data_IF_372359733508
#
_entry.id   IF_372359733508
#
_cell.length_a   1.000
_cell.length_b   1.000
_cell.length_c   1.000
_cell.angle_alpha   90.00
_cell.angle_beta   90.00
_cell.angle_gamma   90.00
#
_symmetry.space_group_name_H-M   'P 1'
#
loop_
_entity.id
_entity.type
_entity.pdbx_description
1 polymer ?
#
# COMPACT_ATOMS: atom_id res chain seq x y z
N UNK A 1 9.39 9.48 19.67
CA UNK A 1 8.67 8.30 19.69
C UNK A 1 8.66 7.55 18.21
N UNK A 2 8.75 6.36 18.66
CA UNK A 2 9.01 5.08 17.45
C UNK A 2 7.60 5.02 16.59
N UNK A 3 7.26 4.67 15.87
CA UNK A 3 5.85 4.04 15.42
C UNK A 3 5.18 2.42 15.92
N UNK A 4 4.04 2.85 16.29
CA UNK A 4 3.74 1.31 16.90
C UNK A 4 2.18 0.97 15.93
N UNK A 5 2.08 0.01 16.35
CA UNK A 5 0.32 -0.51 15.78
C UNK A 5 -0.53 0.35 16.60
N UNK A 6 -0.70 0.74 17.51
CA UNK A 6 -1.83 1.69 18.41
C UNK A 6 -2.20 3.09 17.85
N UNK A 7 -0.79 3.73 16.85
CA UNK A 7 -0.76 4.66 16.51
C UNK A 7 -1.74 5.01 15.42
N UNK A 8 -2.18 3.57 14.76
CA UNK A 8 -2.90 3.21 13.33
C UNK A 8 -4.26 2.63 13.75
N UNK A 9 -4.71 2.86 14.88
CA UNK A 9 -5.75 2.34 15.25
C UNK A 9 -7.20 3.29 14.42
N UNK A 10 -7.11 4.53 14.08
CA UNK A 10 -7.84 5.13 13.59
C UNK A 10 -8.36 4.97 11.90
N UNK A 11 -7.36 4.26 10.98
CA UNK A 11 -7.36 4.35 9.83
C UNK A 11 -8.34 3.26 9.36
N UNK A 12 -8.88 1.86 10.31
CA UNK A 12 -10.07 1.21 9.80
C UNK A 12 -11.13 1.99 9.77
N UNK A 13 -11.69 2.63 10.96
CA UNK A 13 -12.59 3.25 11.08
C UNK A 13 -12.92 4.63 10.46
N UNK A 14 -11.80 5.63 10.14
CA UNK A 14 -11.86 6.33 9.10
C UNK A 14 -12.19 6.24 7.69
N UNK A 15 -11.43 5.23 7.38
CA UNK A 15 -11.16 4.66 5.88
C UNK A 15 -12.40 3.10 5.66
N UNK A 16 -13.47 2.82 6.46
CA UNK A 16 -13.86 1.29 6.22
C UNK A 16 -13.47 0.84 4.97
N UNK A 17 -13.74 1.21 3.76
CA UNK A 17 -13.84 0.67 2.11
C UNK A 17 -12.24 0.20 2.41
N UNK A 18 -11.13 0.94 3.00
CA UNK A 18 -9.85 0.99 2.64
C UNK A 18 -9.35 -0.39 3.94
N UNK A 19 -10.31 -0.12 5.12
CA UNK A 19 -10.11 -1.04 6.22
C UNK A 19 -10.64 -2.08 5.99
N UNK A 20 -11.64 -2.61 4.54
CA UNK A 20 -12.33 -3.65 4.11
C UNK A 20 -11.20 -4.74 3.08
N UNK A 21 -10.32 -3.87 1.98
CA UNK A 21 -9.61 -4.05 1.37
C UNK A 21 -8.64 -2.61 0.61
N UNK A 22 -7.17 -3.07 0.74
CA UNK A 22 -6.12 -1.90 -0.08
C UNK A 22 -5.16 -2.38 -0.18
N UNK A 23 -4.28 -2.50 -1.18
CA UNK A 23 -3.08 -2.21 -1.30
C UNK A 23 -2.20 -0.47 -0.41
N UNK A 24 -0.82 -0.57 0.48
CA UNK A 24 -0.57 0.44 0.08
C UNK A 24 1.22 0.45 0.26
N UNK A 25 1.44 0.81 -1.46
CA UNK A 25 2.93 0.96 -1.83
C UNK A 25 3.31 2.09 -1.93
N UNK A 26 4.93 2.17 -0.79
CA UNK A 26 5.47 3.94 -0.37
C UNK A 26 7.04 3.23 -1.13
N UNK A 27 6.96 3.77 -2.42
CA UNK A 27 8.55 3.46 -3.62
C UNK A 27 8.81 5.12 -3.09
N UNK A 28 10.60 4.91 -2.78
CA UNK A 28 11.29 6.01 -2.69
C UNK A 28 11.67 6.65 -3.74
N UNK A 29 12.18 7.85 -3.95
CA UNK A 29 12.79 8.64 -5.09
C UNK A 29 12.11 8.40 -6.32
N UNK A 30 10.86 7.99 -6.30
CA UNK A 30 9.51 8.41 -7.82
C UNK A 30 8.94 9.40 -7.70
N UNK A 31 8.43 10.14 -8.49
CA UNK A 31 7.16 10.86 -8.50
C UNK A 31 6.00 10.51 -9.14
N UNK A 32 4.94 10.67 -8.38
CA UNK A 32 3.39 9.94 -8.60
C UNK A 32 3.56 9.53 -9.93
N UNK A 33 3.77 10.46 -10.78
CA UNK A 33 3.35 10.20 -12.54
C UNK A 33 4.23 9.18 -12.28
N UNK A 34 5.54 8.94 -11.82
CA UNK A 34 6.38 7.87 -12.80
C UNK A 34 6.19 6.62 -11.96
N UNK A 35 5.30 6.97 -11.08
CA UNK A 35 4.78 5.66 -10.55
C UNK A 35 3.95 4.96 -10.95
N UNK A 36 3.07 6.06 -11.41
CA UNK A 36 1.65 5.79 -12.23
C UNK A 36 2.29 4.82 -13.88
N UNK A 37 2.88 5.59 -14.19
CA UNK A 37 3.43 5.05 -15.56
C UNK A 37 4.26 3.43 -15.41
N UNK A 38 5.07 3.38 -14.32
CA UNK A 38 5.51 1.96 -13.42
C UNK A 38 4.73 1.01 -13.87
N UNK A 39 3.09 1.50 -13.34
CA UNK A 39 1.65 0.64 -13.50
C UNK A 39 1.55 0.63 -15.10
N UNK A 40 2.06 1.14 -15.44
CA UNK A 40 1.01 0.64 -16.79
C UNK A 40 -0.42 2.13 -16.83
N UNK A 41 -0.63 2.72 -15.79
CA UNK A 41 -1.70 2.91 -15.79
C UNK A 41 -1.83 4.15 -16.51
N UNK A 42 -3.10 4.33 -17.23
CA UNK A 42 -3.89 5.26 -18.21
C UNK A 42 -3.93 6.44 -17.47
N UNK A 43 -4.20 7.62 -17.32
CA UNK A 43 -3.75 8.93 -16.16
C UNK A 43 -5.55 9.05 -16.29
N UNK A 44 -5.97 9.23 -14.92
CA UNK A 44 -7.52 10.15 -14.51
C UNK A 44 -7.37 11.28 -13.91
N UNK A 45 -8.58 11.62 -13.41
CA UNK A 45 -8.82 12.87 -12.92
C UNK A 45 -8.23 12.50 -11.43
N UNK A 46 -7.52 13.53 -10.80
CA UNK A 46 -6.90 13.48 -9.60
C UNK A 46 -8.09 13.51 -8.31
N UNK A 47 -7.61 13.35 -7.16
CA UNK A 47 -8.77 13.86 -5.80
C UNK A 47 -7.47 14.06 -4.91
N UNK A 48 -8.19 14.96 -3.93
CA UNK A 48 -7.68 15.81 -3.02
C UNK A 48 -8.15 14.31 -1.58
N UNK A 49 -7.20 14.65 -0.61
CA UNK A 49 -7.75 13.66 0.59
C UNK A 49 -7.86 11.71 0.46
N UNK A 50 -7.84 10.83 1.24
CA UNK A 50 -8.27 9.70 0.51
C UNK A 50 -9.82 9.48 0.91
N UNK A 51 -10.73 9.94 1.46
CA UNK A 51 -12.25 10.25 0.96
C UNK A 51 -12.49 10.54 -0.48
N UNK A 52 -11.63 11.44 -1.30
CA UNK A 52 -11.87 11.35 -2.68
C UNK A 52 -11.24 10.67 -3.82
N UNK A 53 -10.47 9.51 -2.93
CA UNK A 53 -9.56 8.57 -3.83
C UNK A 53 -11.26 7.53 -3.70
N UNK A 54 -11.44 7.60 -2.05
CA UNK A 54 -12.71 6.15 -2.17
C UNK A 54 -13.72 6.87 -3.07
N UNK A 55 -14.17 7.97 -2.99
CA UNK A 55 -15.07 8.74 -3.88
C UNK A 55 -15.01 8.36 -5.33
N UNK A 56 -13.80 8.23 -6.39
CA UNK A 56 -13.35 8.25 -7.17
C UNK A 56 -13.86 6.53 -7.32
N UNK A 57 -12.70 5.90 -6.64
CA UNK A 57 -12.82 4.14 -6.96
C UNK A 57 -14.54 4.05 -6.83
N UNK A 58 -15.38 4.36 -5.94
CA UNK A 58 -16.40 4.14 -5.61
C UNK A 58 -17.44 4.32 -7.54
N UNK A 59 -16.93 5.85 -7.84
CA UNK A 59 -18.01 5.87 -8.77
C UNK A 59 -17.39 5.24 -10.33
N UNK A 60 -16.06 4.49 -9.99
CA UNK A 60 -15.20 4.11 -11.15
C UNK A 60 -16.00 2.62 -11.04
N UNK A 61 -16.06 1.77 -9.94
CA UNK A 61 -16.73 -0.10 -9.67
C UNK A 61 -17.87 -0.03 -10.14
N UNK A 62 -18.66 1.33 -9.96
CA UNK A 62 -19.97 0.82 -9.93
C UNK A 62 -20.41 1.98 -11.79
N UNK A 63 -19.12 2.10 -12.16
CA UNK A 63 -19.80 2.62 -13.96
C UNK A 63 -20.52 3.83 -13.72
N UNK A 64 -20.55 5.13 -13.08
CA UNK A 64 -21.10 6.30 -12.49
C UNK A 64 -20.17 7.04 -13.27
N UNK A 65 -18.60 6.87 -13.13
CA UNK A 65 -18.00 7.89 -13.57
C UNK A 65 -17.97 8.48 -15.08
N UNK A 66 -18.37 9.29 -15.38
CA UNK A 66 -18.63 9.53 -16.68
C UNK A 66 -16.95 10.17 -17.71
N UNK A 67 -15.74 10.49 -16.71
CA UNK A 67 -14.55 10.69 -17.03
C UNK A 67 -14.34 9.31 -17.74
N UNK A 68 -14.03 8.49 -16.95
CA UNK A 68 -13.83 6.85 -17.27
C UNK A 68 -14.00 6.49 -18.99
N UNK A 69 -15.40 7.10 -19.08
CA UNK A 69 -16.52 6.01 -19.98
C UNK A 69 -15.12 6.70 -21.11
N UNK A 70 -15.24 5.93 -22.11
CA UNK A 70 -13.82 6.33 -23.14
C UNK A 70 -12.59 6.39 -22.95
N UNK A 71 -12.05 5.96 -21.87
CA UNK A 71 -10.81 6.20 -21.28
C UNK A 71 -10.09 5.52 -21.75
N UNK A 72 -10.11 3.96 -21.93
CA UNK A 72 -10.16 2.43 -22.56
C UNK A 72 -11.87 1.79 -22.82
N UNK A 73 -10.93 0.47 -23.53
CA UNK A 73 -11.98 -0.46 -23.90
C UNK A 73 -13.03 -0.68 -22.38
N UNK A 74 -14.18 -0.75 -22.19
CA UNK A 74 -15.17 -1.61 -21.02
C UNK A 74 -14.64 -3.13 -21.01
N UNK A 75 -14.46 -3.59 -21.94
CA UNK A 75 -13.35 -5.17 -21.77
C UNK A 75 -12.58 -4.77 -21.43
N UNK A 76 -11.86 -4.12 -21.40
CA UNK A 76 -10.42 -3.62 -20.15
C UNK A 76 -10.82 -3.46 -19.08
N UNK A 77 -10.12 -5.05 -18.03
CA UNK A 77 -10.52 -4.89 -16.86
C UNK A 77 -9.11 -4.27 -16.18
N UNK A 78 -9.49 -2.66 -15.43
CA UNK A 78 -8.41 -2.00 -14.88
C UNK A 78 -8.90 -1.75 -13.55
N UNK A 79 -7.80 -1.47 -12.73
CA UNK A 79 -7.47 -0.91 -11.48
C UNK A 79 -7.40 0.49 -11.08
N UNK A 80 -8.08 0.87 -10.08
CA UNK A 80 -7.69 2.14 -9.82
C UNK A 80 -6.05 2.67 -8.72
N UNK A 81 -5.37 3.27 -9.37
CA UNK A 81 -4.48 3.36 -8.60
C UNK A 81 -4.24 4.94 -8.09
N UNK A 82 -4.51 5.49 -7.08
CA UNK A 82 -4.09 6.81 -6.55
C UNK A 82 -2.51 7.13 -6.07
N UNK A 83 -1.65 8.13 -6.28
CA UNK A 83 -0.60 8.17 -5.91
C UNK A 83 -0.42 9.84 -5.41
N UNK A 84 0.05 9.81 -4.10
CA UNK A 84 0.92 11.13 -3.75
C UNK A 84 2.70 11.12 -3.28
N UNK A 85 3.11 12.22 -3.09
CA UNK A 85 4.49 11.66 -2.58
C UNK A 85 4.28 12.66 -1.38
N UNK A 86 5.31 12.26 -0.27
CA UNK A 86 5.41 12.08 1.24
C UNK A 86 6.51 12.08 1.13
N UNK A 87 7.18 12.82 1.85
CA UNK A 87 8.76 13.07 2.66
C UNK A 87 9.75 12.19 1.41
N UNK A 88 10.09 12.36 0.10
CA UNK A 88 10.47 11.90 -0.79
C UNK A 88 10.00 10.00 -0.96
N UNK A 89 8.98 9.58 -0.94
CA UNK A 89 8.77 8.51 -1.61
C UNK A 89 7.05 9.22 -1.78
N UNK A 90 7.11 7.89 -2.95
CA UNK A 90 5.58 8.48 -4.15
C UNK A 90 4.52 7.06 -3.14
N UNK A 91 3.54 7.50 -2.61
CA UNK A 91 2.33 6.45 -1.65
C UNK A 91 1.47 5.98 -2.84
N UNK A 92 1.39 5.18 -3.51
CA UNK A 92 0.38 4.38 -4.16
C UNK A 92 -0.60 3.68 -3.49
N UNK A 93 -1.77 3.90 -3.03
CA UNK A 93 -3.12 3.76 -2.71
C UNK A 93 -4.29 2.70 -3.87
N UNK A 94 -4.40 1.47 -3.70
CA UNK A 94 -4.98 0.77 -4.29
C UNK A 94 -6.88 0.48 -3.63
N UNK A 95 -7.76 0.91 -3.80
CA UNK A 95 -9.00 0.46 -3.14
C UNK A 95 -9.28 -0.53 -3.92
N UNK A 96 -9.27 -2.10 -3.25
CA UNK A 96 -9.65 -3.58 -3.16
C UNK A 96 -8.71 -3.51 -4.56
N UNK A 97 -7.78 -3.19 -4.74
CA UNK A 97 -6.26 -3.28 -5.56
C UNK A 97 -5.13 -3.97 -4.45
N UNK A 98 -4.39 -4.82 -5.57
CA UNK A 98 -3.33 -5.57 -5.12
C UNK A 98 -2.58 -5.23 -6.17
N UNK A 99 -1.76 -4.60 -6.84
CA UNK A 99 -0.62 -4.34 -7.84
C UNK A 99 0.30 -4.80 -6.73
N UNK A 100 0.88 -3.77 -5.80
CA UNK A 100 1.76 -3.69 -4.84
C UNK A 100 1.88 -5.23 -4.42
N UNK A 101 1.08 -6.20 -4.26
CA UNK A 101 2.06 -7.55 -3.75
C UNK A 101 2.04 -8.90 -4.76
N UNK A 102 2.16 -8.06 -6.60
CA UNK A 102 2.56 -9.18 -7.64
C UNK A 102 3.91 -8.82 -7.60
N UNK A 103 5.06 -10.39 -7.45
CA UNK A 103 6.13 -10.03 -7.94
C UNK A 103 6.56 -9.38 -9.17
N UNK A 104 5.41 -9.50 -10.04
CA UNK A 104 6.09 -9.00 -11.62
C UNK A 104 6.06 -7.56 -11.85
N UNK A 105 4.94 -6.98 -10.77
CA UNK A 105 4.69 -5.28 -10.38
C UNK A 105 6.00 -4.82 -9.64
N UNK A 106 6.32 -5.67 -8.45
CA UNK A 106 7.43 -5.31 -7.52
C UNK A 106 8.28 -5.46 -8.36
N UNK A 107 9.06 -6.39 -9.30
CA UNK A 107 10.46 -6.35 -9.59
C UNK A 107 10.68 -5.31 -10.56
N UNK A 108 9.14 -4.81 -11.41
CA UNK A 108 9.34 -2.84 -11.88
C UNK A 108 9.42 -1.93 -11.38
N UNK A 109 8.92 -2.05 -10.15
CA UNK A 109 9.31 -1.26 -9.64
C UNK A 109 9.99 -0.91 -8.88
N UNK A 110 10.76 -1.90 -7.86
CA UNK A 110 11.90 -1.82 -6.71
C UNK A 110 13.23 -2.07 -7.32
N UNK A 111 13.13 -2.08 -8.83
CA UNK A 111 14.42 -1.43 -9.64
C UNK A 111 14.97 -0.07 -9.82
N UNK A 112 16.48 -0.36 -8.79
CA UNK A 112 16.63 1.35 -8.89
C UNK A 112 16.12 1.97 -7.59
N UNK A 113 15.46 1.20 -6.85
CA UNK A 113 14.66 1.93 -5.75
C UNK A 113 14.50 1.33 -4.51
N UNK A 114 13.96 1.32 -3.56
CA UNK A 114 13.00 1.25 -2.45
C UNK A 114 11.77 0.84 -2.51
N UNK A 115 11.17 0.07 -1.75
CA UNK A 115 9.83 -0.24 -2.13
C UNK A 115 9.18 -1.32 -0.34
N UNK A 116 8.38 -0.39 -0.05
CA UNK A 116 7.86 -0.94 1.18
C UNK A 116 6.16 -1.24 0.59
N UNK A 117 5.43 -2.40 0.91
CA UNK A 117 4.22 -2.42 0.48
C UNK A 117 3.25 -3.13 1.47
N UNK A 118 2.07 -2.91 2.21
CA UNK A 118 1.40 -3.95 2.60
C UNK A 118 0.06 -3.85 2.10
N UNK A 119 -0.95 -5.11 2.21
CA UNK A 119 -1.82 -5.32 1.51
C UNK A 119 -2.93 -5.95 2.75
N UNK A 120 -4.11 -5.78 2.20
CA UNK A 120 -4.97 -6.95 2.89
C UNK A 120 -6.20 -7.33 2.34
N UNK A 121 -7.04 -7.97 2.34
CA UNK A 121 -8.55 -7.97 1.53
C UNK A 121 -9.35 -8.51 2.65
N UNK A 122 -10.47 -8.74 2.13
CA UNK A 122 -11.95 -8.92 2.99
C UNK A 122 -11.54 -10.18 3.48
N UNK A 123 -11.18 -11.10 2.78
CA UNK A 123 -10.83 -12.46 2.87
C UNK A 123 -10.35 -12.94 3.95
N UNK A 124 -9.37 -11.90 4.45
CA UNK A 124 -8.20 -12.49 5.47
C UNK A 124 -6.93 -12.20 4.94
N UNK A 125 -6.78 -12.56 3.53
CA UNK A 125 -5.60 -12.85 3.20
C UNK A 125 -4.46 -11.37 3.14
N UNK A 126 -3.11 -11.16 3.33
CA UNK A 126 -2.31 -9.65 4.09
C UNK A 126 -1.33 -10.16 3.45
N UNK A 127 -0.31 -9.47 3.13
CA UNK A 127 0.88 -9.39 2.96
C UNK A 127 1.74 -8.12 3.25
N UNK A 128 2.92 -7.97 3.41
CA UNK A 128 3.81 -7.05 3.59
C UNK A 128 5.16 -7.89 2.91
N UNK A 129 5.38 -6.14 1.80
CA UNK A 129 6.84 -6.70 1.56
C UNK A 129 8.20 -5.50 1.21
N UNK A 130 8.91 -6.05 1.96
CA UNK A 130 10.16 -4.75 2.00
C UNK A 130 11.06 -5.09 0.59
N UNK A 131 11.10 -4.67 -0.31
CA UNK A 131 12.78 -4.76 -1.38
C UNK A 131 13.39 -3.61 -1.69
N UNK A 132 14.86 -3.86 -2.18
CA UNK A 132 15.33 -2.83 -1.65
C UNK A 132 16.62 -3.09 -3.43
N UNK A 133 16.35 -2.49 -3.91
CA UNK A 133 17.35 -2.60 -6.06
C UNK A 133 16.91 -3.87 -6.18
N UNK A 134 15.43 -4.47 -6.52
CA UNK A 134 15.00 -5.62 -6.90
C UNK A 134 15.85 -6.76 -5.69
N UNK A 135 15.93 -7.20 -4.95
CA UNK A 135 16.15 -7.56 -3.67
C UNK A 135 15.02 -7.59 -2.34
N UNK A 136 14.38 -8.95 -2.74
CA UNK A 136 13.22 -9.18 -1.16
C UNK A 136 13.91 -9.26 -0.07
N UNK A 137 14.11 -8.11 0.70
CA UNK A 137 14.31 -8.26 2.11
C UNK A 137 14.27 -8.71 3.11
N UNK A 138 12.77 -8.44 3.27
CA UNK A 138 11.49 -9.13 3.87
C UNK A 138 10.38 -9.12 3.26
N UNK A 139 9.62 -10.53 3.62
CA UNK A 139 8.20 -10.67 3.40
C UNK A 139 7.56 -11.37 3.96
N UNK A 140 6.28 -11.64 4.38
CA UNK A 140 5.70 -12.18 5.69
C UNK A 140 3.98 -11.75 5.32
N UNK A 141 2.95 -12.74 5.50
CA UNK A 141 1.70 -12.35 5.91
C UNK A 141 1.53 -11.78 7.67
N UNK A 142 1.02 -10.14 7.36
CA UNK A 142 0.94 -9.81 8.84
C UNK A 142 0.28 -10.74 9.87
N UNK A 143 -0.28 -11.57 9.09
CA UNK A 143 -1.38 -12.37 10.33
C UNK A 143 -0.42 -13.70 10.77
N UNK A 144 0.85 -13.64 10.03
CA UNK A 144 1.56 -15.03 10.68
C UNK A 144 3.31 -14.41 10.32
N UNK A 145 3.40 -13.44 11.28
CA UNK A 145 4.60 -12.32 11.51
C UNK A 145 5.56 -13.75 11.45
N UNK A 146 5.69 -14.78 12.03
CA UNK A 146 7.07 -16.04 12.19
C UNK A 146 7.06 -16.68 11.21
N UNK A 147 6.43 -16.67 10.21
CA UNK A 147 6.44 -17.12 8.77
C UNK A 147 7.17 -15.92 7.67
N UNK A 148 8.60 -16.06 7.75
CA UNK A 148 8.99 -14.92 6.80
C UNK A 148 10.11 -15.83 6.05
N UNK A 149 10.43 -14.67 4.78
CA UNK A 149 11.28 -14.73 3.89
C UNK A 149 12.02 -13.61 3.21
N UNK A 150 12.89 -13.88 2.49
CA UNK A 150 13.99 -12.56 2.05
C UNK A 150 15.18 -12.56 2.52
N UNK A 151 16.10 -12.13 2.03
CA UNK A 151 17.31 -11.90 2.87
C UNK A 151 17.70 -11.53 3.77
N UNK A 152 16.97 -11.06 4.45
CA UNK A 152 17.10 -10.51 5.85
C UNK A 152 16.03 -10.71 6.67
N UNK A 153 15.22 -11.79 6.62
CA UNK A 153 13.75 -12.14 7.44
C UNK A 153 14.67 -13.32 8.51
N UNK A 154 15.70 -13.98 8.22
CA UNK A 154 16.40 -14.42 9.54
C UNK A 154 17.39 -14.13 10.37
N UNK A 155 17.26 -12.47 9.71
CA UNK A 155 18.31 -11.25 10.29
C UNK A 155 17.83 -10.97 11.72
N UNK A 156 18.68 -11.14 12.91
CA UNK A 156 18.74 -11.28 14.32
C UNK A 156 18.13 -9.78 14.89
N UNK A 157 17.97 -8.75 13.94
CA UNK A 157 16.64 -7.62 14.71
C UNK A 157 15.26 -7.26 13.74
N UNK A 158 15.46 -8.54 13.06
CA UNK A 158 13.38 -8.40 12.17
C UNK A 158 12.69 -8.70 13.52
N UNK A 159 12.74 -10.23 14.34
CA UNK A 159 12.35 -10.37 15.66
C UNK A 159 11.80 -8.88 16.16
N UNK A 160 12.53 -8.29 16.58
CA UNK A 160 12.50 -7.32 17.66
C UNK A 160 11.80 -6.10 16.94
N UNK A 161 12.37 -5.99 15.82
CA UNK A 161 11.74 -4.92 15.10
C UNK A 161 10.55 -5.32 14.98
N UNK A 162 10.00 -6.12 14.60
CA UNK A 162 8.28 -6.45 14.36
C UNK A 162 7.60 -6.41 15.85
N UNK A 163 8.02 -6.96 17.10
CA UNK A 163 7.66 -6.99 18.28
C UNK A 163 7.72 -5.58 18.80
N UNK A 164 8.44 -4.62 18.18
CA UNK A 164 8.47 -3.28 18.85
C UNK A 164 7.39 -2.57 17.83
N UNK A 165 6.79 -3.22 17.05
CA UNK A 165 5.98 -2.45 15.80
C UNK A 165 4.34 -2.67 16.59
N UNK A 166 4.74 -3.88 17.26
CA UNK A 166 3.22 -4.11 17.70
C UNK A 166 2.51 -6.00 17.33
N UNK A 167 3.76 -6.61 16.12
CA UNK A 167 3.21 -7.97 15.90
C UNK A 167 3.67 -8.70 16.95
N UNK A 168 2.74 -9.93 16.82
CA UNK A 168 2.91 -10.75 18.30
C UNK A 168 3.49 -12.19 17.49
N UNK A 169 4.46 -12.68 18.00
CA UNK A 169 5.22 -13.52 17.40
C UNK A 169 5.55 -15.37 18.16
N UNK A 170 4.94 -15.13 19.27
CA UNK A 170 4.75 -16.15 20.14
C UNK A 170 3.67 -16.75 20.47
N UNK A 171 2.46 -15.80 20.04
CA UNK A 171 1.42 -16.32 20.17
C UNK A 171 0.28 -16.01 19.37
N UNK A 172 -0.75 -17.11 18.68
CA UNK A 172 -2.00 -17.05 17.75
C UNK A 172 -2.43 -15.80 18.43
N UNK A 173 -2.14 -14.73 18.32
CA UNK A 173 -2.89 -13.10 19.00
C UNK A 173 -2.71 -12.24 17.43
N UNK A 174 -3.70 -11.83 16.83
CA UNK A 174 -3.74 -11.38 15.54
C UNK A 174 -4.61 -10.56 15.88
N UNK A 175 -4.01 -9.93 16.77
CA UNK A 175 -5.08 -8.56 17.17
C UNK A 175 -4.28 -7.37 16.21
N UNK A 176 -4.52 -6.31 15.63
CA UNK A 176 -3.91 -5.17 15.28
C UNK A 176 -2.67 -5.14 14.36
N UNK A 177 -2.49 -6.54 13.43
CA UNK A 177 -1.50 -7.10 12.79
C UNK A 177 -1.68 -6.02 11.49
N UNK A 178 -2.80 -5.44 11.08
CA UNK A 178 -2.93 -4.55 9.72
C UNK A 178 -2.12 -2.88 10.56
N UNK A 179 -2.34 -2.71 11.55
CA UNK A 179 -2.07 -1.73 12.28
C UNK A 179 -0.13 -1.34 12.37
N UNK A 180 0.27 -2.79 12.99
CA UNK A 180 1.29 -3.48 13.18
C UNK A 180 2.38 -3.14 11.96
N UNK A 181 1.54 -3.49 10.39
CA UNK A 181 1.70 -3.11 9.05
C UNK A 181 2.34 -1.85 8.92
N UNK A 182 1.36 -0.81 9.17
CA UNK A 182 1.67 0.63 9.18
C UNK A 182 3.13 1.12 9.76
N UNK A 183 2.76 0.49 11.49
CA UNK A 183 4.24 0.96 11.78
C UNK A 183 5.37 0.54 11.71
N UNK A 184 5.50 -0.40 10.57
CA UNK A 184 6.54 -1.40 10.65
C UNK A 184 7.03 -0.43 8.84
N UNK A 185 5.91 0.29 8.11
CA UNK A 185 6.00 0.76 7.03
C UNK A 185 6.70 1.75 7.59
N UNK A 186 6.28 2.35 8.45
CA UNK A 186 6.88 3.92 8.67
C UNK A 186 8.35 3.71 9.49
N UNK A 187 8.62 2.78 10.14
CA UNK A 187 10.26 2.60 10.66
C UNK A 187 11.14 2.44 9.39
N UNK A 188 10.09 1.83 8.47
CA UNK A 188 11.40 1.63 7.55
C UNK A 188 11.84 2.82 6.13
N UNK A 189 10.48 3.47 6.33
CA UNK A 189 10.33 4.60 5.13
C UNK A 189 10.82 6.00 5.67
N UNK A 190 10.59 6.39 7.36
CA UNK A 190 10.63 7.12 7.67
C UNK A 190 9.09 7.94 7.46
N UNK A 191 8.51 7.83 6.52
CA UNK A 191 7.48 8.35 5.96
C UNK A 191 5.87 7.82 7.13
N UNK A 192 5.66 9.03 8.04
CA UNK A 192 4.29 8.82 8.63
C UNK A 192 3.24 9.35 8.37
N UNK A 193 1.80 8.22 8.05
CA UNK A 193 0.72 7.96 7.81
C UNK A 193 -0.28 8.96 8.56
N UNK A 194 -0.46 9.66 8.63
CA UNK A 194 -1.61 10.10 9.42
C UNK A 194 -2.95 10.84 9.25
N UNK A 195 -3.89 10.79 9.91
CA UNK A 195 -5.01 11.68 9.09
C UNK A 195 -4.75 13.10 8.33
N UNK A 196 -4.43 13.50 9.32
CA UNK A 196 -4.53 15.21 8.40
C UNK A 196 -3.71 15.22 7.33
N UNK A 197 -2.17 14.29 7.16
CA UNK A 197 -1.55 14.56 6.01
C UNK A 197 -2.06 13.72 4.87
N UNK A 198 -2.90 12.71 5.05
CA UNK A 198 -3.87 11.70 4.40
C UNK A 198 -4.62 12.70 3.78
N UNK A 199 -5.47 13.82 4.36
CA UNK A 199 -6.61 14.55 3.66
C UNK A 199 -6.44 15.76 3.10
N UNK A 200 -5.41 16.04 3.54
CA UNK A 200 -4.59 17.38 2.53
C UNK A 200 -4.05 16.85 1.23
N UNK A 201 -3.61 15.92 1.36
CA UNK A 201 -2.82 15.29 0.09
C UNK A 201 -3.13 15.37 -1.04
N UNK A 202 -2.89 15.64 -2.22
CA UNK A 202 -3.35 15.99 -3.45
C UNK A 202 -2.68 14.35 -4.33
N UNK A 203 -3.97 13.53 -4.94
CA UNK A 203 -4.00 12.13 -4.95
C UNK A 203 -3.62 12.36 -7.18
N UNK A 204 -2.49 11.80 -7.73
CA UNK A 204 -3.32 11.81 -8.87
C UNK A 204 -3.46 10.09 -9.19
N UNK A 205 -4.78 10.08 -9.86
CA UNK A 205 -5.19 8.96 -10.01
C UNK A 205 -4.55 8.21 -11.80
N UNK A 206 -4.45 6.80 -11.47
CA UNK A 206 -4.11 6.01 -13.07
C UNK A 206 -5.24 4.95 -13.04
N UNK A 207 -5.16 4.56 -14.30
CA UNK A 207 -6.23 2.57 -14.25
C UNK A 207 -5.14 2.07 -15.07
N UNK A 208 -5.00 1.08 -13.91
CA UNK A 208 -3.83 0.12 -14.06
C UNK A 208 -4.44 -1.18 -14.88
N UNK A 209 -3.86 -1.68 -16.01
CA UNK A 209 -4.46 -3.07 -16.19
C UNK A 209 -4.52 -4.06 -15.16
N UNK A 210 -5.58 -4.98 -15.13
CA UNK A 210 -5.62 -5.76 -14.30
C UNK A 210 -4.85 -6.93 -14.75
N UNK A 211 -4.21 -7.98 -14.10
CA UNK A 211 -3.08 -8.96 -14.44
C UNK A 211 -3.93 -9.96 -14.96
#
# INVERSE_FOLDING_TARGET
>A
MTAHATDYTWFTRRYPVLGEACCLTQVQGLAAGELLRRFNALPGTGAVGLEGVVARWSSYTNGADAEVRGLFDPAEDRLLVAVTELDGWALAVEPFGYLGILEKEILRLAEGTRLVSHYRNALGADHFHWWEHGIQRLHFEPLFPDQRDGTDAEAPGIPELLTACGFELETEAYDRCGEAAFALAERLTDVRLDPERLEAATFRIGYAPRP
#
